data_IF_935639966583
#
_entry.id   IF_935639966583
#
_cell.length_a   1.000
_cell.length_b   1.000
_cell.length_c   1.000
_cell.angle_alpha   90.00
_cell.angle_beta   90.00
_cell.angle_gamma   90.00
#
_symmetry.space_group_name_H-M   'P 1'
#
loop_
_entity.id
_entity.type
_entity.pdbx_description
1 polymer ?
#
# COMPACT_ATOMS: atom_id res chain seq x y z
N UNK A 1 18.64 19.36 -8.41
CA UNK A 1 17.70 18.10 -8.21
C UNK A 1 18.03 16.75 -7.64
N UNK A 2 17.41 16.63 -6.67
CA UNK A 2 17.94 15.16 -6.29
C UNK A 2 17.08 14.10 -7.29
N UNK A 3 18.46 13.08 -7.32
CA UNK A 3 18.43 12.22 -8.39
C UNK A 3 17.73 10.80 -7.71
N UNK A 4 16.17 10.39 -8.90
CA UNK A 4 15.89 9.59 -8.76
C UNK A 4 16.31 7.99 -9.21
N UNK A 5 16.44 7.40 -8.06
CA UNK A 5 16.80 5.89 -8.34
C UNK A 5 15.61 5.20 -8.95
N UNK A 6 16.43 4.25 -9.76
CA UNK A 6 15.61 3.43 -10.55
C UNK A 6 15.66 1.97 -9.83
N UNK A 7 14.80 1.39 -9.75
CA UNK A 7 14.06 -0.19 -9.08
C UNK A 7 13.70 -0.72 -10.53
N UNK A 8 14.51 -1.79 -11.03
CA UNK A 8 13.89 -2.46 -12.18
C UNK A 8 13.23 -3.96 -12.00
N UNK A 9 14.81 -4.34 -11.11
CA UNK A 9 14.12 -5.41 -10.53
C UNK A 9 13.91 -6.05 -9.20
N UNK A 10 13.71 -7.00 -8.37
CA UNK A 10 13.28 -7.56 -7.12
C UNK A 10 15.16 -7.59 -6.26
N UNK A 11 16.03 -7.69 -6.84
CA UNK A 11 17.06 -8.10 -6.69
C UNK A 11 17.70 -6.60 -5.89
N UNK A 12 17.55 -5.59 -7.29
CA UNK A 12 18.26 -4.22 -6.79
C UNK A 12 16.87 -3.66 -5.10
N UNK A 13 16.04 -4.15 -5.34
CA UNK A 13 14.97 -4.00 -4.31
C UNK A 13 15.61 -4.37 -2.96
N UNK A 14 15.81 -5.40 -2.63
CA UNK A 14 16.19 -6.34 -1.65
C UNK A 14 17.40 -5.66 -1.43
N UNK A 15 18.70 -5.51 -2.59
CA UNK A 15 20.05 -4.90 -2.34
C UNK A 15 19.76 -3.21 -1.39
N UNK A 16 19.03 -2.84 -1.84
CA UNK A 16 18.79 -1.06 -1.19
C UNK A 16 18.12 -1.57 -0.02
N UNK A 17 17.23 -2.45 0.63
CA UNK A 17 16.84 -2.76 1.91
C UNK A 17 18.04 -3.73 2.94
N UNK A 18 18.83 -4.05 1.78
CA UNK A 18 19.70 -4.97 2.44
C UNK A 18 19.88 -6.20 3.45
N UNK A 19 18.27 -6.88 2.24
CA UNK A 19 17.63 -8.01 2.67
C UNK A 19 18.60 -9.16 1.38
N UNK A 20 18.21 -10.16 2.22
CA UNK A 20 18.86 -11.55 1.01
C UNK A 20 17.67 -11.84 -0.09
N UNK A 21 18.10 -11.91 -1.28
CA UNK A 21 17.08 -12.49 -2.28
C UNK A 21 16.75 -13.72 -2.92
N UNK A 22 15.97 -14.10 -2.16
CA UNK A 22 15.38 -15.71 -1.77
C UNK A 22 14.56 -16.10 -3.07
N UNK A 23 13.89 -14.88 -4.16
CA UNK A 23 13.40 -15.23 -5.36
C UNK A 23 13.47 -14.67 -6.45
N UNK A 24 13.76 -14.08 -7.65
CA UNK A 24 14.32 -13.67 -8.78
C UNK A 24 13.22 -12.21 -8.73
N UNK A 25 12.01 -13.11 -8.62
CA UNK A 25 10.38 -11.90 -9.35
C UNK A 25 9.29 -12.00 -7.92
N UNK A 26 9.35 -12.17 -6.89
CA UNK A 26 9.11 -11.89 -5.77
C UNK A 26 10.01 -11.68 -4.54
N UNK A 27 9.83 -10.36 -3.59
CA UNK A 27 9.73 -10.28 -1.97
C UNK A 27 9.02 -10.24 -1.11
N UNK A 28 9.36 -10.23 -0.20
CA UNK A 28 8.05 -10.01 0.73
C UNK A 28 9.34 -9.43 2.00
N UNK A 29 9.36 -8.16 2.48
CA UNK A 29 10.36 -7.31 3.27
C UNK A 29 9.82 -7.04 4.57
N UNK A 30 10.14 -7.44 6.15
CA UNK A 30 9.39 -6.83 6.78
C UNK A 30 10.90 -5.74 7.29
N UNK A 31 10.45 -4.71 7.70
CA UNK A 31 11.02 -3.71 7.94
C UNK A 31 12.43 -3.44 8.47
N UNK A 32 11.68 -4.23 10.04
CA UNK A 32 12.58 -4.01 11.00
C UNK A 32 13.70 -4.84 10.51
N UNK A 33 13.65 -5.63 10.10
CA UNK A 33 15.01 -6.53 9.49
C UNK A 33 15.58 -5.93 7.83
N UNK A 34 15.18 -5.07 8.13
CA UNK A 34 15.94 -4.33 6.59
C UNK A 34 17.18 -3.94 7.59
N UNK A 35 18.35 -3.00 6.43
CA UNK A 35 19.10 -1.86 7.21
C UNK A 35 18.42 -0.80 7.44
N UNK A 36 18.79 0.18 8.29
CA UNK A 36 18.93 1.69 8.04
C UNK A 36 19.10 2.34 7.16
N UNK A 37 18.59 3.00 6.17
CA UNK A 37 18.70 3.65 5.07
C UNK A 37 18.33 4.98 4.87
N UNK A 38 18.99 6.00 4.04
CA UNK A 38 18.42 7.10 3.69
C UNK A 38 17.42 7.46 2.59
N UNK A 39 16.70 8.24 3.12
CA UNK A 39 15.47 8.11 2.01
C UNK A 39 15.67 8.89 0.54
N UNK A 40 15.10 8.00 -0.52
CA UNK A 40 15.23 9.09 -1.81
C UNK A 40 14.10 8.59 -2.52
N UNK A 41 14.07 9.44 -3.90
CA UNK A 41 13.01 9.54 -4.31
C UNK A 41 13.19 7.73 -5.25
N UNK A 42 11.78 7.28 -5.12
CA UNK A 42 12.79 6.06 -6.54
C UNK A 42 11.45 5.75 -7.33
N UNK A 43 11.87 6.00 -8.73
CA UNK A 43 11.39 4.73 -9.85
C UNK A 43 10.64 3.79 -9.98
N UNK A 44 9.80 2.99 -9.43
CA UNK A 44 9.54 1.89 -9.39
C UNK A 44 8.99 1.03 -10.81
N UNK A 45 9.48 -0.09 -11.34
CA UNK A 45 9.29 -0.75 -12.49
C UNK A 45 9.08 -2.34 -11.81
N UNK A 46 8.45 -2.02 -10.42
CA UNK A 46 7.56 -3.47 -10.04
C UNK A 46 6.62 -2.60 -9.39
N UNK A 47 5.46 -3.56 -9.11
CA UNK A 47 4.25 -4.11 -8.33
C UNK A 47 5.08 -3.80 -7.28
N UNK A 48 4.56 -3.29 -6.11
CA UNK A 48 4.86 -3.25 -4.61
C UNK A 48 3.26 -2.30 -3.45
N UNK A 49 3.38 -3.45 -2.46
CA UNK A 49 2.20 -3.27 -1.64
C UNK A 49 3.00 -3.17 -0.31
N UNK A 50 2.91 -1.72 0.27
CA UNK A 50 3.21 -1.62 1.59
C UNK A 50 2.53 -1.00 2.57
N UNK A 51 2.40 -1.78 3.58
CA UNK A 51 1.69 -1.78 5.26
C UNK A 51 2.88 -0.98 5.76
N UNK A 52 2.01 0.00 6.20
CA UNK A 52 2.86 1.03 7.12
C UNK A 52 2.45 0.67 8.39
N UNK A 53 3.41 0.65 9.46
CA UNK A 53 3.15 0.10 10.91
C UNK A 53 3.64 1.23 11.74
N UNK A 54 4.09 2.29 11.49
CA UNK A 54 4.07 3.65 12.04
C UNK A 54 4.26 5.18 11.38
N UNK A 55 3.77 6.10 12.34
CA UNK A 55 3.63 7.54 11.88
C UNK A 55 4.66 7.77 11.10
N UNK A 56 5.39 7.97 9.69
CA UNK A 56 6.62 8.19 9.32
C UNK A 56 6.57 9.90 8.96
N UNK A 57 5.54 10.41 9.01
CA UNK A 57 5.32 11.79 8.62
C UNK A 57 4.75 11.87 7.24
N UNK A 58 5.02 13.03 6.29
CA UNK A 58 4.82 13.03 4.87
C UNK A 58 5.34 12.16 3.89
N UNK A 59 4.87 11.07 3.47
CA UNK A 59 5.74 11.10 1.94
C UNK A 59 4.70 11.60 0.74
N UNK A 60 6.18 11.34 0.08
CA UNK A 60 5.36 12.69 -1.19
C UNK A 60 5.30 11.15 -2.38
N UNK A 61 4.11 10.91 -3.00
CA UNK A 61 3.75 10.28 -3.87
C UNK A 61 3.03 11.08 -5.25
N UNK A 62 4.11 10.77 -6.14
CA UNK A 62 3.99 11.98 -7.54
C UNK A 62 3.76 13.40 -6.97
N UNK A 63 2.74 14.33 -6.85
CA UNK A 63 2.81 15.55 -6.63
C UNK A 63 1.87 16.02 -5.24
N UNK A 64 1.10 14.53 -4.96
CA UNK A 64 0.54 14.32 -3.31
C UNK A 64 1.53 13.95 -2.81
N UNK A 65 1.30 15.24 -1.18
CA UNK A 65 1.54 14.44 0.22
C UNK A 65 0.83 13.72 1.10
N UNK A 66 0.72 12.50 1.19
CA UNK A 66 0.27 11.64 2.37
C UNK A 66 0.29 11.78 3.48
N UNK A 67 -0.56 12.05 4.41
CA UNK A 67 0.05 11.63 5.77
C UNK A 67 -0.46 10.22 6.27
N UNK A 68 0.24 9.41 6.39
CA UNK A 68 0.52 8.06 6.63
C UNK A 68 0.46 7.76 8.47
N UNK A 69 -0.75 7.44 8.74
CA UNK A 69 -0.71 6.41 10.19
C UNK A 69 -0.24 5.38 10.19
N UNK A 70 -0.38 4.99 11.49
CA UNK A 70 0.19 3.61 11.55
C UNK A 70 -1.37 2.57 10.92
N UNK A 71 -1.09 1.24 10.06
CA UNK A 71 -2.17 0.64 9.48
C UNK A 71 -2.53 1.19 8.44
N UNK A 72 -1.77 1.94 7.24
CA UNK A 72 -2.09 2.66 6.24
C UNK A 72 -1.27 1.76 5.07
N UNK A 73 -1.90 1.55 4.25
CA UNK A 73 -1.88 0.48 2.59
C UNK A 73 -1.38 1.04 1.59
N UNK A 74 -0.57 1.52 1.23
CA UNK A 74 0.21 1.77 -0.36
C UNK A 74 0.15 1.06 -1.36
N UNK A 75 -0.25 1.22 -3.00
CA UNK A 75 -0.20 0.02 -3.58
C UNK A 75 0.82 1.23 -4.92
N UNK A 76 1.28 0.19 -5.35
CA UNK A 76 2.76 0.97 -6.47
C UNK A 76 2.40 0.16 -7.69
N UNK A 77 2.36 0.44 -8.61
CA UNK A 77 2.26 0.37 -10.43
C UNK A 77 3.33 0.34 -10.56
N UNK A 78 4.08 -0.33 -11.77
CA UNK A 78 5.14 -0.29 -12.08
C UNK A 78 4.90 1.20 -12.74
N UNK A 79 6.44 2.06 -13.10
CA UNK A 79 6.12 3.13 -13.67
C UNK A 79 6.04 4.38 -13.18
N UNK A 80 5.37 4.01 -11.27
CA UNK A 80 5.35 5.53 -10.86
C UNK A 80 6.25 5.66 -9.48
N UNK A 81 6.30 6.96 -9.24
CA UNK A 81 7.09 7.45 -8.32
C UNK A 81 6.95 7.80 -7.16
N UNK A 82 7.66 6.82 -5.67
CA UNK A 82 7.73 7.53 -4.05
C UNK A 82 9.13 7.00 -3.90
N UNK A 83 9.00 7.97 -2.81
CA UNK A 83 9.32 8.31 -1.30
C UNK A 83 9.48 9.74 -1.14
N UNK A 84 10.39 10.24 -0.21
CA UNK A 84 10.88 11.40 1.11
C UNK A 84 12.63 11.75 -0.40
N UNK A 85 12.36 13.00 0.02
CA UNK A 85 14.25 13.52 0.12
C UNK A 85 14.63 13.05 0.79
N UNK A 86 16.00 12.97 0.84
CA UNK A 86 16.70 12.67 1.44
C UNK A 86 17.12 13.72 2.54
N UNK A 87 16.86 13.50 4.11
CA UNK A 87 16.97 14.21 5.25
C UNK A 87 18.69 14.43 5.97
N UNK A 88 19.25 13.71 5.18
CA UNK A 88 20.43 13.54 5.86
C UNK A 88 20.67 12.17 6.56
N UNK A 89 19.45 11.74 7.24
CA UNK A 89 19.27 10.97 8.63
C UNK A 89 19.49 9.62 7.58
N UNK A 90 19.71 8.16 8.38
CA UNK A 90 19.35 7.07 8.43
C UNK A 90 18.58 6.89 9.19
N UNK A 91 17.45 6.23 8.45
CA UNK A 91 15.73 5.83 9.13
C UNK A 91 15.65 4.62 8.84
N UNK A 92 15.14 3.65 10.06
CA UNK A 92 14.57 2.47 10.53
C UNK A 92 13.70 2.36 9.62
N UNK A 93 13.64 1.40 8.81
CA UNK A 93 12.58 0.80 7.24
C UNK A 93 11.71 -0.04 8.82
N UNK A 94 9.90 0.57 8.78
CA UNK A 94 8.88 -0.02 9.41
C UNK A 94 7.88 -0.42 8.55
N UNK A 95 7.14 -1.37 9.03
CA UNK A 95 6.38 -1.95 8.40
C UNK A 95 6.88 -2.57 7.74
N UNK A 96 5.81 -3.29 6.45
CA UNK A 96 6.14 -4.48 5.41
C UNK A 96 6.05 -4.89 3.96
N UNK A 97 6.56 -5.10 3.41
CA UNK A 97 6.77 -4.85 1.93
C UNK A 97 6.37 -5.75 0.74
N UNK A 98 5.62 -5.95 0.22
CA UNK A 98 5.52 -6.53 -1.19
C UNK A 98 5.89 -6.44 -1.87
N UNK A 99 6.92 -7.02 -2.64
CA UNK A 99 7.32 -6.14 -4.30
C UNK A 99 7.27 -7.78 -5.22
N UNK A 100 6.99 -7.51 -6.05
CA UNK A 100 6.70 -8.52 -7.49
C UNK A 100 6.98 -7.26 -8.95
N UNK A 101 7.86 -8.20 -9.52
CA UNK A 101 7.89 -7.94 -11.02
C UNK A 101 6.89 -8.29 -11.97
N UNK A 102 6.57 -7.53 -12.89
CA UNK A 102 5.30 -8.14 -13.73
C UNK A 102 5.38 -8.94 -14.22
N UNK A 103 6.37 -9.40 -14.75
CA UNK A 103 6.73 -10.90 -15.51
C UNK A 103 6.37 -11.99 -14.69
N UNK A 104 6.76 -11.78 -13.14
CA UNK A 104 5.93 -13.35 -12.21
C UNK A 104 4.65 -13.51 -12.76
N UNK A 105 3.70 -12.51 -13.00
CA UNK A 105 2.40 -12.97 -13.27
C UNK A 105 2.19 -13.15 -14.59
N UNK A 106 2.75 -13.63 -15.61
CA UNK A 106 2.65 -14.28 -16.88
C UNK A 106 1.81 -15.40 -16.80
N UNK A 107 1.11 -15.71 -17.61
CA UNK A 107 0.13 -16.86 -17.65
C UNK A 107 -0.48 -17.44 -16.44
N UNK A 108 -0.81 -16.59 -15.63
CA UNK A 108 -1.28 -16.33 -14.38
C UNK A 108 -2.88 -16.13 -14.64
N UNK A 109 -3.86 -16.08 -13.80
CA UNK A 109 -5.09 -15.44 -13.97
C UNK A 109 -4.95 -13.75 -13.48
N UNK A 110 -4.07 -13.38 -12.39
CA UNK A 110 -3.77 -12.54 -11.71
C UNK A 110 -3.08 -11.42 -13.25
N UNK A 111 -2.61 -11.99 -14.35
CA UNK A 111 -1.94 -11.01 -14.88
C UNK A 111 -3.25 -10.03 -15.99
N UNK A 112 -4.48 -10.54 -15.85
CA UNK A 112 -5.91 -9.76 -16.61
C UNK A 112 -5.93 -8.95 -14.98
N UNK A 113 -6.11 -9.56 -14.01
CA UNK A 113 -7.54 -9.04 -13.11
C UNK A 113 -6.39 -7.93 -12.38
N UNK A 114 -5.33 -7.50 -12.63
CA UNK A 114 -4.23 -6.68 -11.81
C UNK A 114 -4.39 -5.72 -12.17
N UNK A 115 -4.60 -5.62 -13.16
CA UNK A 115 -5.50 -4.06 -14.22
C UNK A 115 -6.78 -3.35 -13.66
N UNK A 116 -7.18 -4.26 -13.07
CA UNK A 116 -8.64 -3.85 -12.95
C UNK A 116 -8.65 -3.38 -11.24
N UNK A 117 -7.88 -3.69 -10.60
CA UNK A 117 -7.07 -3.62 -9.04
C UNK A 117 -6.91 -1.51 -9.37
N UNK A 118 -8.26 -0.82 -8.50
CA UNK A 118 -8.16 0.78 -9.09
C UNK A 118 -7.33 1.02 -8.19
N UNK A 119 -6.71 0.75 -7.00
CA UNK A 119 -6.01 1.32 -6.12
C UNK A 119 -4.01 1.55 -6.63
N UNK A 120 -4.23 0.44 -7.58
CA UNK A 120 -2.96 0.67 -8.50
C UNK A 120 -2.96 1.97 -9.69
N UNK A 121 -4.15 2.21 -9.97
CA UNK A 121 -4.15 3.38 -11.34
C UNK A 121 -3.52 4.53 -10.15
N UNK A 122 -3.08 5.58 -11.11
CA UNK A 122 -2.53 7.16 -10.89
C UNK A 122 -3.02 7.51 -10.41
N UNK A 123 -4.76 6.93 -10.25
CA UNK A 123 -5.52 8.10 -9.53
C UNK A 123 -6.44 8.09 -8.13
N UNK A 124 -5.66 6.79 -7.87
CA UNK A 124 -6.22 6.52 -6.63
C UNK A 124 -5.29 6.94 -5.25
N UNK A 125 -5.50 8.17 -5.19
CA UNK A 125 -5.45 9.22 -4.66
C UNK A 125 -5.30 9.30 -2.64
N UNK A 126 -5.68 8.11 -2.84
CA UNK A 126 -6.54 7.60 -1.76
C UNK A 126 -5.49 6.50 -0.78
N UNK A 127 -4.78 6.46 0.35
CA UNK A 127 -4.15 4.90 1.13
C UNK A 127 -5.71 4.65 1.71
N UNK A 128 -5.46 3.47 1.94
CA UNK A 128 -6.44 2.33 2.41
C UNK A 128 -5.81 2.16 4.00
N UNK A 129 -6.52 2.42 4.91
CA UNK A 129 -6.47 2.69 6.15
C UNK A 129 -7.38 1.33 7.00
N UNK A 130 -6.51 0.60 7.42
CA UNK A 130 -6.84 -0.49 8.17
C UNK A 130 -6.99 0.08 9.67
N UNK A 131 -8.34 -1.44 10.10
CA UNK A 131 -8.33 -1.75 11.20
C UNK A 131 -7.38 -2.70 11.69
N UNK A 132 -7.47 -2.91 12.81
CA UNK A 132 -6.34 -3.82 13.30
C UNK A 132 -6.66 -5.53 12.66
N UNK A 133 -8.18 -5.83 12.90
CA UNK A 133 -8.13 -6.76 11.88
C UNK A 133 -7.87 -7.28 10.70
N UNK A 134 -8.13 -6.24 10.04
CA UNK A 134 -7.99 -6.18 8.62
C UNK A 134 -6.00 -6.00 9.08
N UNK A 135 -5.88 -5.22 8.93
CA UNK A 135 -3.90 -5.64 9.16
C UNK A 135 -3.94 -6.73 9.64
N UNK A 136 -4.35 -7.65 10.40
CA UNK A 136 -4.30 -8.98 10.68
C UNK A 136 -4.26 -10.12 9.39
N UNK A 137 -5.10 -9.94 8.48
CA UNK A 137 -5.56 -10.25 7.00
C UNK A 137 -4.37 -10.17 6.65
N UNK A 138 -4.31 -8.99 6.55
CA UNK A 138 -2.78 -8.55 5.18
C UNK A 138 -1.43 -9.33 5.77
N UNK A 139 -1.54 -8.97 6.97
CA UNK A 139 -0.02 -9.74 7.61
C UNK A 139 -0.59 -11.12 7.11
N UNK A 140 -1.29 -12.04 7.51
CA UNK A 140 -0.94 -13.74 7.13
C UNK A 140 -1.02 -13.54 6.40
N UNK A 141 -1.74 -12.84 5.02
CA UNK A 141 -1.57 -13.06 3.46
C UNK A 141 0.21 -12.94 2.83
N UNK A 142 0.34 -11.80 3.76
CA UNK A 142 2.21 -11.22 3.74
C UNK A 142 3.37 -12.95 3.72
N UNK A 143 2.70 -13.19 5.50
CA UNK A 143 3.50 -13.90 6.31
C UNK A 143 3.67 -15.56 5.18
N UNK A 144 2.15 -15.65 4.65
CA UNK A 144 1.81 -16.92 3.86
C UNK A 144 2.85 -16.93 2.74
N UNK A 145 2.91 -15.72 2.02
CA UNK A 145 4.06 -15.46 0.95
C UNK A 145 5.27 -15.59 1.37
N UNK A 146 5.75 -15.36 2.17
CA UNK A 146 7.27 -15.29 2.70
C UNK A 146 7.50 -16.67 3.08
N UNK A 147 6.82 -17.26 3.67
CA UNK A 147 7.05 -18.63 4.19
C UNK A 147 7.38 -19.55 2.56
N UNK A 148 6.43 -19.53 1.66
CA UNK A 148 7.01 -19.89 0.28
C UNK A 148 7.91 -19.59 -0.52
N UNK A 149 8.13 -18.51 0.31
CA UNK A 149 10.08 -17.78 -0.59
C UNK A 149 10.47 -18.67 -0.17
N UNK A 150 10.77 -19.01 1.48
CA UNK A 150 11.51 -19.64 2.01
C UNK A 150 12.06 -21.42 1.88
N UNK A 151 10.58 -21.92 1.31
CA UNK A 151 10.56 -23.32 0.61
C UNK A 151 11.79 -23.57 -1.15
N UNK A 152 12.09 -24.45 -0.99
CA UNK A 152 12.52 -24.98 -2.72
C UNK A 152 11.35 -24.66 -3.35
N UNK A 153 11.70 -24.15 -4.21
CA UNK A 153 10.96 -23.97 -5.37
C UNK A 153 10.80 -24.92 -6.60
N UNK A 154 9.35 -25.02 -6.05
CA UNK A 154 8.79 -26.36 -7.23
C UNK A 154 7.57 -25.63 -8.20
N UNK A 155 6.77 -26.64 -8.68
CA UNK A 155 6.18 -26.94 -9.70
C UNK A 155 4.88 -25.76 -9.75
N UNK A 156 4.54 -25.75 -7.96
CA UNK A 156 3.17 -25.21 -7.20
C UNK A 156 4.01 -24.25 -6.98
N UNK A 157 4.95 -23.46 -6.70
CA UNK A 157 5.25 -22.69 -5.92
C UNK A 157 4.77 -20.88 -6.34
N UNK A 158 4.99 -20.69 -8.03
CA UNK A 158 4.62 -19.84 -8.67
C UNK A 158 2.85 -19.50 -8.07
N UNK A 159 2.02 -21.05 -8.54
CA UNK A 159 0.61 -20.69 -8.50
C UNK A 159 0.25 -20.08 -6.65
N UNK A 160 0.99 -21.05 -5.77
CA UNK A 160 0.84 -20.50 -4.35
C UNK A 160 1.24 -19.29 -3.85
N UNK A 161 2.04 -18.59 -4.17
CA UNK A 161 2.64 -17.07 -4.19
C UNK A 161 1.57 -16.34 -4.90
N UNK A 162 1.13 -16.42 -6.59
CA UNK A 162 0.15 -15.76 -6.77
C UNK A 162 -1.58 -15.56 -6.52
N UNK A 163 -1.80 -17.09 -5.87
CA UNK A 163 -3.28 -17.05 -5.26
C UNK A 163 -2.96 -15.99 -4.43
N UNK A 164 -1.64 -16.66 -3.14
CA UNK A 164 -1.92 -15.65 -1.95
C UNK A 164 -2.05 -14.33 -2.07
N UNK A 165 -1.48 -13.33 -3.27
CA UNK A 165 -1.44 -12.22 -4.08
C UNK A 165 -2.24 -12.05 -4.11
N UNK A 166 -3.26 -12.54 -4.67
CA UNK A 166 -4.69 -12.30 -5.13
C UNK A 166 -5.69 -12.07 -4.18
N UNK A 167 -5.00 -13.19 -2.83
CA UNK A 167 -6.50 -13.40 -1.93
C UNK A 167 -5.86 -11.69 -1.46
N UNK A 168 -4.55 -11.56 -0.97
CA UNK A 168 -4.26 -9.88 -0.58
C UNK A 168 -4.96 -8.84 -1.12
N UNK A 169 -5.07 -9.07 -2.54
CA UNK A 169 -6.04 -7.56 -3.12
C UNK A 169 -7.35 -7.93 -3.21
N UNK A 170 -8.38 -9.15 -3.08
CA UNK A 170 -9.16 -8.95 -2.97
C UNK A 170 -9.50 -8.61 -1.71
N UNK A 171 -9.00 -9.06 -0.11
CA UNK A 171 -9.23 -8.35 0.60
C UNK A 171 -9.00 -6.64 0.73
N UNK A 172 -8.09 -6.10 -0.36
CA UNK A 172 -8.25 -4.84 0.19
C UNK A 172 -8.95 -4.32 -0.88
N UNK A 173 -9.47 -4.75 -2.16
CA UNK A 173 -11.01 -4.15 -2.52
C UNK A 173 -12.06 -3.76 -1.60
N UNK A 174 -12.56 -4.82 -0.75
CA UNK A 174 -13.11 -5.04 0.24
C UNK A 174 -12.99 -3.85 1.09
N UNK A 175 -11.65 -3.84 1.68
CA UNK A 175 -11.55 -3.11 2.71
C UNK A 175 -12.11 -1.47 2.36
N UNK A 176 -11.36 -1.44 0.65
CA UNK A 176 -11.88 -0.09 0.39
C UNK A 176 -12.91 -0.10 0.10
N UNK A 177 -14.08 -0.78 -0.29
CA UNK A 177 -15.53 -0.64 -0.72
C UNK A 177 -15.83 -0.23 0.67
N UNK A 178 -15.82 -0.84 1.92
CA UNK A 178 -16.02 -0.50 3.16
C UNK A 178 -15.68 0.76 3.72
N UNK A 179 -14.36 1.40 3.42
CA UNK A 179 -13.98 3.03 3.92
C UNK A 179 -14.64 3.88 3.42
N UNK A 180 -15.18 3.67 1.59
CA UNK A 180 -16.04 4.22 1.16
C UNK A 180 -17.37 4.34 1.83
N UNK A 181 -17.93 3.64 1.55
CA UNK A 181 -19.79 3.48 1.92
C UNK A 181 -19.12 4.17 3.54
N UNK A 182 -18.38 3.76 4.61
CA UNK A 182 -18.39 4.72 5.60
C UNK A 182 -18.32 6.07 5.67
N UNK A 183 -17.18 6.48 4.94
CA UNK A 183 -17.14 8.01 4.78
C UNK A 183 -18.03 9.04 4.02
N UNK A 184 -18.92 7.80 3.05
CA UNK A 184 -20.40 8.72 2.40
C UNK A 184 -21.26 8.64 3.28
N UNK A 185 -21.58 7.53 4.07
CA UNK A 185 -22.67 7.70 5.41
C UNK A 185 -22.13 8.54 6.30
N UNK A 186 -20.80 9.11 6.73
CA UNK A 186 -20.35 9.93 7.47
C UNK A 186 -20.61 11.62 6.95
N UNK A 187 -20.60 11.66 5.73
CA UNK A 187 -20.86 13.43 4.65
C UNK A 187 -22.69 13.61 4.94
N UNK A 188 -23.01 12.06 4.43
CA UNK A 188 -24.74 12.81 4.65
C UNK A 188 -24.88 12.58 5.99
N UNK A 189 -24.91 12.42 6.87
CA UNK A 189 -24.93 12.73 8.71
C UNK A 189 -24.80 14.04 8.42
N UNK A 190 -23.35 14.33 8.36
CA UNK A 190 -22.47 15.70 8.81
C UNK A 190 -24.10 16.69 8.02
N UNK A 191 -23.55 16.54 6.78
CA UNK A 191 -24.63 17.44 5.71
C UNK A 191 -26.29 18.18 6.34
N UNK A 192 -26.56 16.45 6.99
CA UNK A 192 -28.14 16.41 7.24
C UNK A 192 -28.07 17.06 9.12
N UNK A 193 -26.83 16.77 9.52
CA UNK A 193 -26.72 17.74 10.78
C UNK A 193 -27.07 18.92 10.74
N UNK A 194 -26.14 19.91 9.48
CA UNK A 194 -26.12 20.99 9.15
C UNK A 194 -27.37 21.57 8.46
N UNK A 195 -28.21 20.85 7.51
CA UNK A 195 -29.23 21.57 7.32
C UNK A 195 -30.35 21.36 8.57
N UNK A 196 -30.00 20.98 9.59
CA UNK A 196 -30.97 20.95 10.58
C UNK A 196 -30.79 21.97 11.52
N UNK A 197 -29.22 22.60 11.73
CA UNK A 197 -28.75 23.53 12.11
C UNK A 197 -29.36 25.20 11.60
N UNK A 198 -29.15 24.65 10.24
CA UNK A 198 -29.84 26.09 9.52
C UNK A 198 -31.07 26.04 9.78
N UNK A 199 -32.12 25.34 9.28
CA UNK A 199 -33.40 25.72 9.67
C UNK A 199 -33.94 25.87 11.28
N UNK A 200 -33.25 25.70 12.75
CA UNK A 200 -32.77 25.93 13.88
C UNK A 200 -32.82 27.72 14.33
N UNK A 201 -31.46 27.99 13.22
CA UNK A 201 -31.17 29.54 13.09
C UNK A 201 -32.57 29.91 12.46
N UNK A 202 -32.89 29.84 11.02
CA UNK A 202 -34.11 30.35 10.73
C UNK A 202 -35.29 30.81 11.34
N UNK A 203 -35.82 29.83 12.02
CA UNK A 203 -37.44 29.98 12.64
C UNK A 203 -37.21 31.61 13.28
N UNK A 204 -38.02 32.62 13.16
CA UNK A 204 -38.11 33.27 13.59
C UNK A 204 -38.75 33.58 15.42
N UNK A 205 -37.87 33.76 16.38
CA UNK A 205 -39.04 33.75 17.47
C UNK A 205 -39.46 34.67 17.39
N UNK A 206 -41.41 34.41 17.42
CA UNK A 206 -42.55 35.06 17.36
C UNK A 206 -42.57 35.18 19.25
N UNK A 207 -42.10 36.50 19.76
CA UNK A 207 -42.69 36.76 21.12
C UNK A 207 -43.85 37.17 20.73
N UNK A 208 -44.69 36.31 21.64
CA UNK A 208 -45.74 36.64 22.29
C UNK A 208 -46.04 38.20 23.20
#
# INVERSE_FOLDING_TARGET
MSEIMKIDTVRQYNDYFGVETLHLSVSVIEGCKAKPLRYCRKLYNLYAILLKDTDCGQLKYGQSCYDYRQGTMLFLAPGQIMGSEDDGRLHQPEGWVLAFHPEFLQKTPLARLIKEYSYFSYNANEALHLSEQERKIVLECMEKIRTELQHPIDKHSKSLITDNIKLLLDYCIRFYDLQFITRENVNHDILTRFELSLIHISEPTRRS
#
